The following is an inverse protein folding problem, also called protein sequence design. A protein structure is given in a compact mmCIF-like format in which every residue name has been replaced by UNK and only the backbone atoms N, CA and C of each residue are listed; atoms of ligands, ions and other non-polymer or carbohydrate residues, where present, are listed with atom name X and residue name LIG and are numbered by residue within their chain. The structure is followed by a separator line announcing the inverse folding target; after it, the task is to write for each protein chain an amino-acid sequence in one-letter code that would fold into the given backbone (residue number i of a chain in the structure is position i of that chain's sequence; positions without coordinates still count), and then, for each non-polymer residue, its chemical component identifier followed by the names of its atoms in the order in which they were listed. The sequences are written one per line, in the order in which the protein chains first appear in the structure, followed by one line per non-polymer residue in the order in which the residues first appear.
data_IF_983490533366
#
_entry.id   IF_983490533366
#
_cell.length_a   1.000
_cell.length_b   1.000
_cell.length_c   1.000
_cell.angle_alpha   90.00
_cell.angle_beta   90.00
_cell.angle_gamma   90.00
#
_symmetry.space_group_name_H-M   'P 1'
#
loop_
_entity.id
_entity.type
_entity.pdbx_description
1 polymer ?
#
# COMPACT_ATOMS: atom_id res chain seq x y z
N UNK A 1 0.42 62.78 -12.61
CA UNK A 1 -0.60 61.16 -12.61
C UNK A 1 0.53 60.47 -13.33
N UNK A 2 0.78 59.19 -12.42
CA UNK A 2 1.42 58.16 -13.08
C UNK A 2 0.32 57.32 -13.87
N UNK A 3 0.07 56.56 -15.54
CA UNK A 3 -0.41 56.49 -16.09
C UNK A 3 0.12 54.82 -16.04
N UNK A 4 -0.93 54.29 -15.35
CA UNK A 4 -0.82 52.38 -15.38
C UNK A 4 -1.74 52.04 -16.16
N UNK A 5 -0.82 52.06 -17.49
CA UNK A 5 -1.00 50.78 -18.09
C UNK A 5 -1.30 49.66 -17.49
N UNK A 6 -2.48 49.10 -17.70
CA UNK A 6 -2.77 47.30 -17.43
C UNK A 6 -1.83 46.52 -18.49
N UNK A 7 -1.26 45.84 -18.25
CA UNK A 7 -0.49 44.98 -18.77
C UNK A 7 -1.54 43.93 -19.47
N UNK A 8 -1.76 43.84 -20.45
CA UNK A 8 -2.41 42.84 -21.30
C UNK A 8 -1.69 41.49 -21.83
N UNK A 9 -1.84 40.81 -20.17
CA UNK A 9 -0.86 39.52 -20.08
C UNK A 9 -0.99 38.98 -19.01
N UNK A 10 -2.05 39.44 -17.97
CA UNK A 10 -2.07 38.85 -16.12
C UNK A 10 -2.99 37.84 -16.53
N UNK A 11 -3.25 36.47 -17.27
CA UNK A 11 -3.67 35.49 -17.40
C UNK A 11 -3.93 35.17 -15.51
N UNK A 12 -3.65 35.86 -14.39
CA UNK A 12 -4.27 35.54 -13.45
C UNK A 12 -4.98 34.14 -13.71
N UNK A 13 -3.97 32.94 -12.98
CA UNK A 13 -4.42 31.78 -13.23
C UNK A 13 -5.37 31.49 -11.75
N UNK A 14 -7.00 31.61 -12.19
CA UNK A 14 -8.01 31.68 -11.09
C UNK A 14 -8.55 30.04 -10.90
N UNK A 15 -7.42 29.50 -10.26
CA UNK A 15 -7.57 28.14 -8.99
C UNK A 15 -9.05 28.31 -8.50
N UNK A 16 -10.02 28.07 -9.13
CA UNK A 16 -11.43 28.22 -8.66
C UNK A 16 -11.32 26.66 -7.98
N UNK A 17 -11.68 27.00 -6.51
CA UNK A 17 -12.17 26.00 -5.80
C UNK A 17 -12.01 24.48 -6.49
N UNK A 18 -12.47 24.33 -7.28
CA UNK A 18 -13.05 23.21 -8.44
C UNK A 18 -11.97 22.30 -8.64
N UNK A 19 -11.01 23.25 -8.91
CA UNK A 19 -9.67 22.78 -9.40
C UNK A 19 -8.91 21.95 -8.55
N UNK A 20 -8.92 22.57 -7.29
CA UNK A 20 -8.82 22.01 -6.20
C UNK A 20 -9.56 20.83 -5.28
N UNK A 21 -11.09 20.82 -5.31
CA UNK A 21 -11.49 19.75 -5.28
C UNK A 21 -11.45 18.43 -5.80
N UNK A 22 -10.76 18.67 -6.98
CA UNK A 22 -10.87 17.80 -8.21
C UNK A 22 -9.11 17.10 -7.38
N UNK A 23 -8.09 17.64 -6.87
CA UNK A 23 -7.37 17.19 -6.58
C UNK A 23 -7.23 16.85 -4.86
N UNK A 24 -9.15 17.05 -3.94
CA UNK A 24 -9.26 16.43 -2.84
C UNK A 24 -9.53 14.78 -3.21
N UNK A 25 -9.93 14.59 -4.20
CA UNK A 25 -10.81 13.33 -4.77
C UNK A 25 -9.96 12.33 -5.25
N UNK A 26 -8.37 12.87 -5.32
CA UNK A 26 -7.36 12.03 -5.99
C UNK A 26 -7.10 11.95 -4.53
N UNK A 27 -6.89 10.57 -4.08
CA UNK A 27 -6.25 9.82 -2.84
C UNK A 27 -4.46 10.67 -3.51
N UNK A 28 -3.87 11.21 -2.82
CA UNK A 28 -2.56 11.70 -3.19
C UNK A 28 -1.78 10.73 -3.16
N UNK A 29 -0.73 10.71 -4.07
CA UNK A 29 -0.20 9.44 -4.39
C UNK A 29 0.75 9.00 -3.43
N UNK A 30 1.05 10.18 -1.98
CA UNK A 30 1.48 9.23 -1.03
C UNK A 30 0.19 8.72 0.48
N UNK A 31 -0.78 9.12 -0.27
CA UNK A 31 -1.80 7.96 1.31
C UNK A 31 -2.05 6.68 1.44
N UNK A 32 -1.26 6.19 2.51
CA UNK A 32 -1.67 4.85 2.22
C UNK A 32 -2.95 4.50 2.25
N UNK A 33 -3.60 3.81 1.81
CA UNK A 33 -5.28 3.09 1.42
C UNK A 33 -5.27 1.80 1.49
N UNK A 34 -6.75 1.16 2.51
CA UNK A 34 -7.22 0.32 1.48
C UNK A 34 -8.13 0.17 0.43
N UNK A 35 -8.51 1.39 -0.62
CA UNK A 35 -8.28 1.03 -1.78
C UNK A 35 -7.50 1.32 -2.72
N UNK A 36 -6.96 0.95 -4.09
CA UNK A 36 -6.27 1.00 -4.70
C UNK A 36 -5.68 2.34 -5.43
N UNK A 37 -4.45 2.64 -4.97
CA UNK A 37 -3.92 4.14 -5.27
C UNK A 37 -2.96 4.28 -6.60
N UNK A 38 -2.66 4.94 -7.37
CA UNK A 38 -1.91 5.62 -8.24
C UNK A 38 -0.91 6.35 -7.04
N UNK A 39 0.30 6.07 -7.87
CA UNK A 39 1.82 6.37 -7.13
C UNK A 39 2.08 7.40 -8.23
N UNK A 40 1.90 7.60 -9.22
CA UNK A 40 2.11 8.07 -10.36
C UNK A 40 3.66 7.80 -10.17
N UNK A 41 4.13 6.97 -9.94
CA UNK A 41 5.43 5.98 -10.50
C UNK A 41 5.18 5.57 -11.45
N UNK A 42 6.45 4.80 -12.36
CA UNK A 42 6.27 4.29 -13.16
C UNK A 42 7.60 2.92 -12.80
N UNK A 43 7.45 1.50 -13.23
CA UNK A 43 8.20 0.47 -13.21
C UNK A 43 9.03 0.59 -14.98
N UNK A 44 9.87 -0.58 -14.59
CA UNK A 44 10.31 -0.32 -16.74
C UNK A 44 9.27 -0.63 -17.07
N UNK A 45 9.38 -0.46 -17.91
CA UNK A 45 8.46 -0.46 -19.74
C UNK A 45 7.71 0.43 -19.11
N UNK A 46 7.75 1.38 -18.88
CA UNK A 46 6.54 2.85 -18.85
C UNK A 46 4.86 1.89 -17.93
N UNK A 47 5.19 0.72 -17.62
CA UNK A 47 3.95 0.34 -16.41
C UNK A 47 3.68 0.93 -15.09
N UNK A 48 2.34 1.61 -14.87
CA UNK A 48 2.04 2.57 -14.28
C UNK A 48 2.28 1.73 -12.58
N UNK A 49 3.18 2.03 -11.78
CA UNK A 49 2.41 1.44 -10.41
C UNK A 49 1.76 1.88 -9.58
N UNK A 50 1.07 0.80 -9.00
CA UNK A 50 -0.42 1.12 -7.68
C UNK A 50 0.35 0.41 -6.52
N UNK A 51 -0.69 1.35 -5.83
CA UNK A 51 -0.65 0.75 -4.09
C UNK A 51 -1.70 0.56 -3.46
N UNK A 52 -1.99 -0.10 -2.81
CA UNK A 52 -2.96 -1.26 -2.20
C UNK A 52 -2.10 -1.28 -0.38
N UNK A 53 -3.18 -1.25 0.51
CA UNK A 53 -2.96 -1.52 2.19
C UNK A 53 -3.81 -2.55 1.83
N UNK A 54 -3.89 -4.07 2.61
CA UNK A 54 -4.86 -4.51 2.92
C UNK A 54 -4.51 -5.21 4.17
N UNK A 55 -5.85 -5.03 4.72
CA UNK A 55 -6.11 -5.63 6.49
C UNK A 55 -6.01 -7.22 6.65
N UNK A 56 -5.00 -7.93 6.85
CA UNK A 56 -4.61 -9.24 7.27
C UNK A 56 -4.90 -10.15 7.93
N UNK A 57 -5.75 -9.01 9.05
CA UNK A 57 -6.04 -9.79 10.56
C UNK A 57 -5.19 -10.54 11.51
N UNK A 58 -5.38 -11.46 12.43
CA UNK A 58 -4.86 -11.99 13.15
C UNK A 58 -3.72 -12.81 12.19
N UNK A 59 -2.11 -12.86 12.75
CA UNK A 59 -1.22 -13.96 11.97
C UNK A 59 -1.98 -15.39 12.52
N UNK A 60 -1.99 -16.31 11.50
CA UNK A 60 -1.95 -17.59 12.20
C UNK A 60 -1.05 -18.01 12.98
N UNK A 61 -1.56 -19.57 13.40
CA UNK A 61 -0.72 -20.03 14.67
C UNK A 61 -0.30 -21.64 13.79
N UNK A 62 1.17 -21.41 13.67
CA UNK A 62 1.83 -22.51 13.24
C UNK A 62 1.33 -23.11 11.68
N UNK A 63 0.77 -22.00 10.89
CA UNK A 63 -0.05 -22.32 9.73
C UNK A 63 -0.17 -21.41 8.69
N UNK A 64 -0.90 -21.46 7.39
CA UNK A 64 -1.40 -20.23 6.52
C UNK A 64 -2.82 -19.63 6.71
N UNK A 65 -2.12 -18.41 6.47
CA UNK A 65 -3.86 -17.66 6.21
C UNK A 65 -3.64 -16.81 5.36
N UNK A 66 -4.96 -17.29 4.15
CA UNK A 66 -4.86 -16.62 2.77
C UNK A 66 -6.06 -15.34 2.96
N UNK A 67 -5.80 -14.09 2.56
CA UNK A 67 -6.32 -12.85 2.48
C UNK A 67 -6.56 -12.40 1.46
N UNK A 68 -7.96 -12.35 0.43
CA UNK A 68 -7.98 -11.96 -0.60
C UNK A 68 -7.47 -9.90 -0.64
N UNK A 69 -6.61 -9.84 -1.66
CA UNK A 69 -6.38 -8.65 -1.70
C UNK A 69 -7.03 -7.46 -2.57
N UNK A 70 -8.26 -8.15 -3.23
CA UNK A 70 -8.87 -8.02 -4.05
C UNK A 70 -8.57 -6.41 -5.24
N UNK A 71 -7.58 -6.72 -5.63
CA UNK A 71 -7.01 -5.95 -7.08
C UNK A 71 -7.79 -6.39 -8.16
N UNK A 72 -8.33 -5.03 -8.41
CA UNK A 72 -9.57 -5.07 -9.84
C UNK A 72 -8.56 -5.62 -11.50
N UNK A 73 -9.16 -5.93 -11.87
CA UNK A 73 -9.10 -5.82 -13.33
C UNK A 73 -8.49 -5.27 -14.05
N UNK A 74 -7.22 -4.50 -15.22
CA UNK A 74 -6.28 -5.87 -15.24
C UNK A 74 -5.73 -7.14 -13.81
N UNK A 75 -5.86 -8.14 -14.13
CA UNK A 75 -4.82 -8.74 -13.07
C UNK A 75 -3.31 -8.43 -12.62
N UNK A 76 -2.95 -8.61 -11.41
CA UNK A 76 -1.35 -8.04 -11.00
C UNK A 76 -0.55 -8.82 -12.12
N UNK A 77 0.47 -8.30 -12.52
CA UNK A 77 1.32 -8.18 -13.13
C UNK A 77 2.28 -8.54 -12.49
N UNK A 78 3.33 -7.62 -11.50
CA UNK A 78 4.51 -8.02 -10.93
C UNK A 78 4.32 -7.46 -9.42
N UNK A 79 4.18 -7.44 -8.16
CA UNK A 79 4.63 -7.46 -7.28
C UNK A 79 6.28 -6.81 -7.06
N UNK A 80 6.45 -5.53 -6.60
CA UNK A 80 7.34 -4.39 -6.50
C UNK A 80 8.19 -4.45 -5.25
N UNK A 81 6.64 -4.12 -4.24
CA UNK A 81 7.18 -4.27 -2.57
C UNK A 81 6.45 -4.95 -1.77
N UNK A 82 6.57 -6.06 -1.14
CA UNK A 82 5.95 -6.22 0.19
C UNK A 82 6.52 -5.86 0.78
N UNK A 83 5.60 -4.96 2.11
CA UNK A 83 5.92 -4.15 3.03
C UNK A 83 4.98 -4.74 4.14
N UNK A 84 5.07 -4.35 5.52
CA UNK A 84 3.83 -4.31 6.13
C UNK A 84 4.14 -4.68 7.71
N UNK A 85 3.25 -4.95 8.88
CA UNK A 85 3.82 -4.84 10.22
C UNK A 85 2.40 -5.68 10.38
N UNK A 86 2.87 -6.51 11.73
CA UNK A 86 2.11 -7.12 12.59
C UNK A 86 2.02 -6.63 14.09
N UNK A 87 0.95 -6.32 15.05
CA UNK A 87 0.76 -5.80 16.32
C UNK A 87 0.09 -6.87 17.23
N UNK A 88 0.39 -7.13 18.42
CA UNK A 88 -0.10 -7.76 19.44
C UNK A 88 -0.91 -6.69 20.33
N UNK A 89 -1.70 -7.32 21.00
CA UNK A 89 -2.31 -6.97 22.38
C UNK A 89 -1.43 -5.72 23.32
N UNK A 90 -0.64 -6.21 23.43
CA UNK A 90 0.06 -4.75 24.51
C UNK A 90 1.18 -3.56 23.67
N UNK A 91 0.65 -3.94 22.24
CA UNK A 91 1.31 -2.97 20.87
C UNK A 91 2.61 -3.38 20.65
N UNK A 92 3.50 -4.47 20.64
CA UNK A 92 4.47 -4.79 20.22
C UNK A 92 4.03 -5.47 18.91
N UNK A 93 5.14 -5.13 17.82
CA UNK A 93 5.09 -4.36 16.37
C UNK A 93 6.83 -5.43 15.83
N UNK A 94 6.13 -6.01 14.65
CA UNK A 94 7.24 -7.12 14.09
C UNK A 94 7.09 -6.32 12.41
N UNK A 95 7.57 -6.06 11.68
CA UNK A 95 8.05 -5.56 10.35
C UNK A 95 7.38 -7.21 9.78
N UNK A 96 6.36 -6.90 8.79
CA UNK A 96 6.24 -8.26 7.68
C UNK A 96 7.12 -7.97 6.45
N UNK A 97 7.62 -8.89 6.18
CA UNK A 97 8.03 -10.19 6.73
C UNK A 97 8.95 -10.04 7.79
N UNK A 98 8.87 -10.94 8.22
CA UNK A 98 9.86 -11.18 9.47
C UNK A 98 10.67 -12.22 9.47
N UNK A 99 11.50 -12.14 9.77
CA UNK A 99 12.53 -13.17 10.67
C UNK A 99 12.79 -13.37 11.69
N UNK A 100 13.13 -14.25 12.67
CA UNK A 100 13.57 -14.32 14.38
C UNK A 100 14.50 -15.22 14.02
N UNK A 101 15.80 -14.16 13.82
CA UNK A 101 16.94 -14.99 13.99
C UNK A 101 17.38 -15.78 15.54
N UNK A 102 16.41 -15.66 16.60
CA UNK A 102 16.68 -16.00 17.70
C UNK A 102 16.34 -17.77 17.84
N UNK A 103 14.87 -17.49 16.81
CA UNK A 103 14.15 -18.70 16.81
C UNK A 103 13.65 -19.03 15.78
N UNK A 104 13.75 -18.84 14.60
CA UNK A 104 13.33 -19.33 12.82
C UNK A 104 12.32 -20.11 12.99
N UNK A 105 12.52 -21.37 13.69
CA UNK A 105 11.62 -22.35 13.62
C UNK A 105 10.28 -22.19 13.89
N UNK A 106 10.14 -20.91 14.74
CA UNK A 106 8.82 -20.68 15.36
C UNK A 106 8.70 -19.42 15.63
N UNK A 107 9.55 -18.77 15.09
CA UNK A 107 9.56 -17.30 14.85
C UNK A 107 9.24 -16.32 13.48
N UNK A 108 9.72 -17.09 12.68
CA UNK A 108 9.51 -16.73 11.37
C UNK A 108 8.50 -16.19 10.94
N UNK A 109 7.50 -15.24 10.01
CA UNK A 109 6.63 -15.03 9.38
C UNK A 109 6.73 -15.15 7.76
N UNK A 110 6.82 -15.53 7.19
CA UNK A 110 6.51 -15.16 5.43
C UNK A 110 5.55 -14.67 4.90
N UNK A 111 5.72 -14.19 3.93
CA UNK A 111 4.63 -13.14 3.64
C UNK A 111 4.80 -13.54 1.79
N UNK A 112 3.52 -14.11 1.11
CA UNK A 112 3.68 -14.39 -0.47
C UNK A 112 2.69 -13.80 -1.18
N UNK A 113 2.10 -13.25 -2.70
CA UNK A 113 1.29 -13.08 -2.92
C UNK A 113 1.21 -14.10 -4.19
N UNK A 114 -0.11 -13.98 -4.78
CA UNK A 114 -0.63 -14.40 -6.01
C UNK A 114 -1.16 -13.66 -6.61
N UNK A 115 -2.04 -14.31 -7.94
CA UNK A 115 -2.99 -13.63 -8.81
C UNK A 115 -4.06 -12.70 -7.52
N UNK A 116 -4.51 -13.74 -6.45
CA UNK A 116 -6.13 -13.46 -5.79
C UNK A 116 -6.09 -13.06 -4.60
N UNK A 117 -4.42 -13.68 -3.61
CA UNK A 117 -4.70 -13.30 -2.62
C UNK A 117 -2.93 -12.98 -2.15
N UNK A 118 -2.93 -12.52 -0.69
CA UNK A 118 -1.96 -12.49 0.19
C UNK A 118 -2.02 -13.83 1.22
N UNK A 119 -0.78 -14.51 0.84
CA UNK A 119 -0.06 -15.32 2.04
C UNK A 119 0.59 -15.08 2.82
N UNK A 120 0.16 -15.09 4.52
CA UNK A 120 0.80 -15.51 5.29
C UNK A 120 1.23 -16.66 6.08
N UNK A 121 2.14 -16.99 6.34
CA UNK A 121 2.83 -18.16 6.64
C UNK A 121 3.81 -18.17 8.11
N UNK A 122 2.89 -18.34 9.34
CA UNK A 122 3.57 -18.67 10.60
C UNK A 122 4.86 -19.54 10.75
N UNK A 123 6.09 -19.69 11.22
CA UNK A 123 6.60 -21.23 11.79
C UNK A 123 5.90 -21.19 12.65
N UNK A 124 5.65 -20.94 13.63
CA UNK A 124 5.30 -21.00 15.03
C UNK A 124 4.24 -20.73 15.30
N UNK A 125 3.51 -20.10 16.63
CA UNK A 125 2.19 -19.15 17.19
C UNK A 125 2.54 -18.28 16.91
N UNK A 126 1.84 -17.52 15.95
CA UNK A 126 1.79 -15.82 16.03
C UNK A 126 1.00 -15.90 15.92
N UNK A 127 -0.27 -16.37 16.72
CA UNK A 127 -1.36 -15.38 16.69
C UNK A 127 -1.94 -14.35 17.76
N UNK A 128 -0.69 -14.28 18.89
CA UNK A 128 -0.90 -13.31 19.68
C UNK A 128 -0.71 -11.69 19.15
N UNK A 129 0.14 -11.83 17.92
CA UNK A 129 0.12 -10.27 16.81
C UNK A 129 -1.73 -10.62 16.09
N UNK A 130 -2.41 -10.26 16.96
CA UNK A 130 -4.41 -10.20 16.22
C UNK A 130 -4.32 -8.93 15.30
N UNK A 131 -3.37 -8.38 14.84
CA UNK A 131 -3.70 -7.28 14.03
C UNK A 131 -2.67 -6.87 12.78
N UNK A 132 -2.71 -7.08 11.82
CA UNK A 132 -2.02 -7.22 10.68
C UNK A 132 -1.76 -6.20 9.29
N UNK A 133 -1.11 -5.73 8.55
CA UNK A 133 -1.47 -5.04 7.60
C UNK A 133 -0.33 -5.02 6.26
N UNK A 134 -0.32 -5.12 4.93
CA UNK A 134 0.67 -5.91 4.55
C UNK A 134 0.24 -4.71 3.21
N UNK A 135 1.36 -4.09 2.60
CA UNK A 135 0.79 -3.04 1.47
C UNK A 135 1.90 -3.58 0.37
N UNK A 136 1.33 -3.72 -0.41
CA UNK A 136 1.81 -4.11 -2.02
C UNK A 136 1.90 -2.97 -2.77
N UNK A 137 3.12 -2.84 -3.34
CA UNK A 137 3.34 -2.13 -4.72
C UNK A 137 3.33 -2.57 -5.82
N UNK A 138 2.84 -2.80 -7.07
CA UNK A 138 2.56 -3.60 -8.00
C UNK A 138 2.25 -2.62 -9.65
N UNK A 139 2.77 -3.50 -10.65
CA UNK A 139 2.09 -3.21 -12.00
C UNK A 139 0.75 -4.53 -12.35
N UNK A 140 -0.01 -3.93 -13.17
CA UNK A 140 -1.10 -4.53 -13.84
C UNK A 140 -0.54 -5.08 -15.01
N UNK A 141 -1.12 -5.86 -15.48
CA UNK A 141 -0.94 -6.34 -17.08
C UNK A 141 -1.80 -5.74 -18.11
#
# INVERSE_FOLDING_TARGET
MADISKDPGSDDFNVTTDAFTGLLGTRLAGQFSTSEVSTGMFWIDDKPVFRKVVDTGALPNSTQSLVAHNIASPNLDAVLFIRGFAEDTNGNQIPLPHVDVGNEAAGDVGVAVNDTVIIITAAGNASLFDKSHVELWYTKV
#
